data_IF_086844880962
#
_entry.id   IF_086844880962
#
_cell.length_a   1.000
_cell.length_b   1.000
_cell.length_c   1.000
_cell.angle_alpha   90.00
_cell.angle_beta   90.00
_cell.angle_gamma   90.00
#
_symmetry.space_group_name_H-M   'P 1'
#
loop_
_entity.id
_entity.type
_entity.pdbx_description
1 polymer ?
#
# COMPACT_ATOMS: atom_id res chain seq x y z
N UNK A 1 -14.35 48.13 28.16
CA UNK A 1 -15.39 48.60 27.48
C UNK A 1 -16.39 47.49 26.80
N UNK A 2 -17.09 46.78 27.67
CA UNK A 2 -18.11 45.95 27.53
C UNK A 2 -18.88 45.52 25.72
N UNK A 3 -19.39 44.89 25.19
CA UNK A 3 -20.14 44.40 24.87
C UNK A 3 -20.98 42.70 24.90
N UNK A 4 -21.67 42.31 26.32
CA UNK A 4 -22.29 41.10 26.14
C UNK A 4 -23.45 40.86 25.14
N UNK A 5 -23.22 40.15 24.75
CA UNK A 5 -24.69 39.81 23.58
C UNK A 5 -25.17 38.33 24.24
N UNK A 6 -26.09 38.14 25.02
CA UNK A 6 -26.38 36.90 25.06
C UNK A 6 -27.10 36.26 23.99
N UNK A 7 -27.04 34.85 23.59
CA UNK A 7 -27.95 34.91 22.80
C UNK A 7 -29.07 33.47 23.11
N UNK A 8 -30.23 33.62 23.48
CA UNK A 8 -30.96 32.69 24.01
C UNK A 8 -31.71 31.56 23.12
N UNK A 9 -31.52 30.44 22.74
CA UNK A 9 -31.95 29.59 21.96
C UNK A 9 -32.29 29.45 20.38
N UNK A 10 -31.79 28.28 20.15
CA UNK A 10 -31.49 28.06 18.40
C UNK A 10 -30.70 26.82 18.35
N UNK A 11 -31.54 25.55 18.21
CA UNK A 11 -31.10 24.65 17.55
C UNK A 11 -29.73 23.68 17.77
N UNK A 12 -29.73 22.64 18.00
CA UNK A 12 -28.28 21.93 17.73
C UNK A 12 -28.91 21.42 16.09
N UNK A 13 -27.74 22.06 15.31
CA UNK A 13 -27.24 21.53 13.82
C UNK A 13 -26.19 20.53 14.36
N UNK A 14 -26.99 19.21 14.40
CA UNK A 14 -25.69 18.17 14.17
C UNK A 14 -25.06 18.20 12.58
N UNK A 15 -23.74 18.28 13.15
CA UNK A 15 -22.66 18.34 12.01
C UNK A 15 -22.23 16.90 11.31
N UNK A 16 -22.84 16.34 11.14
CA UNK A 16 -22.71 15.85 10.09
C UNK A 16 -21.74 15.79 9.32
N UNK A 17 -20.31 15.88 9.14
CA UNK A 17 -19.18 15.70 8.62
C UNK A 17 -19.70 15.05 7.32
N UNK A 18 -20.28 15.71 6.21
CA UNK A 18 -20.27 15.60 4.87
C UNK A 18 -18.69 15.28 4.29
N UNK A 19 -18.07 14.24 4.46
CA UNK A 19 -16.71 13.59 3.77
C UNK A 19 -16.79 14.46 2.41
N UNK A 20 -15.85 15.41 2.33
CA UNK A 20 -16.11 16.06 1.28
C UNK A 20 -15.24 15.22 0.33
N UNK A 21 -16.60 15.11 -1.16
CA UNK A 21 -16.17 13.92 -2.24
C UNK A 21 -15.00 14.19 -2.76
N UNK A 22 -13.79 13.52 -2.03
CA UNK A 22 -12.60 13.65 -2.88
C UNK A 22 -12.39 12.51 -3.49
N UNK A 23 -12.21 12.94 -4.91
CA UNK A 23 -12.00 12.07 -6.20
C UNK A 23 -11.13 10.94 -5.61
N UNK A 24 -11.59 9.57 -6.64
CA UNK A 24 -10.83 8.47 -5.97
C UNK A 24 -9.57 8.40 -6.05
N UNK A 25 -8.15 8.25 -5.66
CA UNK A 25 -6.77 8.62 -5.42
C UNK A 25 -6.04 6.80 -5.23
N UNK A 26 -5.63 6.94 -6.51
CA UNK A 26 -4.62 5.45 -6.59
C UNK A 26 -3.53 5.57 -5.91
N UNK A 27 -3.67 4.17 -5.29
CA UNK A 27 -2.24 4.27 -4.39
C UNK A 27 -1.62 2.97 -4.47
N UNK A 28 -0.40 3.29 -4.91
CA UNK A 28 0.34 2.55 -5.74
C UNK A 28 1.29 1.40 -4.67
N UNK A 29 0.85 0.17 -4.44
CA UNK A 29 1.45 -1.11 -3.94
C UNK A 29 2.53 -1.32 -4.55
N UNK A 30 3.74 -2.00 -3.68
CA UNK A 30 5.00 -2.19 -4.67
C UNK A 30 4.76 -4.19 -4.28
N UNK A 31 5.10 -5.09 -5.25
CA UNK A 31 5.07 -6.57 -5.17
C UNK A 31 6.34 -6.78 -5.32
N UNK A 32 7.27 -7.36 -4.63
CA UNK A 32 8.54 -8.09 -5.06
C UNK A 32 8.36 -9.83 -4.98
N UNK A 33 8.31 -10.29 -6.21
CA UNK A 33 8.45 -11.44 -6.51
C UNK A 33 9.32 -12.51 -7.08
N UNK A 34 9.25 -13.28 -6.44
CA UNK A 34 10.39 -14.43 -7.54
C UNK A 34 9.76 -15.60 -8.43
N UNK A 35 9.30 -15.23 -10.01
CA UNK A 35 8.40 -15.90 -10.72
C UNK A 35 9.46 -16.62 -11.36
N UNK A 36 10.97 -16.38 -11.82
CA UNK A 36 11.26 -17.31 -12.26
C UNK A 36 12.46 -17.37 -10.93
N UNK A 37 14.24 -18.08 -11.81
CA UNK A 37 15.22 -17.98 -10.87
C UNK A 37 15.40 -19.47 -10.03
N UNK A 38 15.99 -19.22 -9.06
CA UNK A 38 16.29 -20.93 -8.32
C UNK A 38 15.46 -21.02 -7.14
N UNK A 39 15.20 -20.18 -6.68
CA UNK A 39 13.96 -20.19 -5.33
C UNK A 39 13.17 -21.51 -5.27
N UNK A 40 13.57 -22.44 -4.47
CA UNK A 40 12.82 -23.87 -4.73
C UNK A 40 11.56 -24.36 -5.03
N UNK A 41 10.46 -23.46 -4.02
CA UNK A 41 9.78 -23.11 -4.16
C UNK A 41 8.33 -22.48 -4.94
N UNK A 42 8.92 -21.35 -5.35
CA UNK A 42 8.44 -20.42 -6.43
C UNK A 42 7.08 -20.20 -5.91
N UNK A 43 6.79 -19.72 -4.82
CA UNK A 43 5.93 -19.39 -4.11
C UNK A 43 5.14 -18.29 -5.11
N UNK A 44 5.88 -17.48 -5.73
CA UNK A 44 6.09 -16.45 -6.27
C UNK A 44 4.77 -16.68 -7.44
N UNK A 45 4.47 -17.68 -8.14
CA UNK A 45 3.14 -18.02 -8.71
C UNK A 45 2.06 -18.34 -8.19
N UNK A 46 2.08 -19.17 -6.92
CA UNK A 46 0.71 -19.02 -6.41
C UNK A 46 0.58 -17.66 -4.95
N UNK A 47 1.16 -16.92 -4.99
CA UNK A 47 1.01 -15.68 -4.44
C UNK A 47 0.42 -14.65 -4.80
N UNK A 48 1.02 -14.25 -6.49
CA UNK A 48 0.68 -13.25 -7.08
C UNK A 48 -0.84 -13.35 -8.02
N UNK A 49 -1.12 -15.18 -7.61
CA UNK A 49 -2.78 -14.86 -7.59
C UNK A 49 -3.34 -14.65 -6.71
N UNK A 50 -2.93 -14.82 -5.25
CA UNK A 50 -3.65 -14.86 -3.89
C UNK A 50 -3.45 -13.02 -3.91
N UNK A 51 -2.50 -12.22 -4.04
CA UNK A 51 -2.34 -10.72 -4.05
C UNK A 51 -3.15 -9.85 -4.59
N UNK A 52 -3.25 -10.77 -6.38
CA UNK A 52 -4.30 -9.91 -6.92
C UNK A 52 -5.70 -10.33 -6.35
N UNK A 53 -6.30 -11.31 -6.03
CA UNK A 53 -6.96 -11.90 -5.64
C UNK A 53 -7.70 -10.27 -4.62
N UNK A 54 -6.80 -10.63 -3.57
CA UNK A 54 -6.76 -9.65 -2.40
C UNK A 54 -7.16 -8.35 -2.49
N UNK A 55 -6.14 -7.49 -3.65
CA UNK A 55 -6.44 -5.94 -4.09
C UNK A 55 -8.17 -6.27 -5.10
N UNK A 56 -8.48 -7.03 -5.63
CA UNK A 56 -9.62 -7.03 -6.28
C UNK A 56 -10.43 -7.11 -5.12
N UNK A 57 -10.77 -7.44 -4.17
CA UNK A 57 -11.50 -7.74 -2.88
C UNK A 57 -11.79 -6.53 -2.06
N UNK A 58 -10.37 -5.91 -1.76
CA UNK A 58 -10.84 -4.51 -1.22
C UNK A 58 -11.00 -3.51 -2.50
N UNK A 59 -11.12 -3.53 -3.53
CA UNK A 59 -11.20 -2.37 -4.29
C UNK A 59 -12.18 -2.42 -4.58
N UNK A 60 -13.31 -3.66 -4.44
CA UNK A 60 -14.79 -4.08 -4.83
C UNK A 60 -15.53 -3.86 -3.38
N UNK A 61 -15.00 -3.84 -1.89
CA UNK A 61 -15.54 -3.10 -0.62
C UNK A 61 -15.89 -1.84 -0.86
N UNK A 62 -17.14 -1.60 -0.63
CA UNK A 62 -17.30 -0.02 -0.35
C UNK A 62 -17.22 0.43 0.96
N UNK A 63 -16.90 -0.39 1.95
CA UNK A 63 -16.57 -0.28 3.40
C UNK A 63 -15.28 -0.48 3.45
N UNK A 64 -14.18 -0.73 2.77
CA UNK A 64 -13.05 -1.39 2.88
C UNK A 64 -12.02 0.08 2.00
N UNK A 65 -11.52 1.54 2.36
CA UNK A 65 -11.19 2.29 1.58
C UNK A 65 -12.04 2.74 0.37
N UNK A 66 -12.84 3.67 0.49
CA UNK A 66 -13.94 4.06 -0.20
C UNK A 66 -13.80 4.51 -1.34
N UNK A 67 -12.94 5.76 -1.25
CA UNK A 67 -12.20 6.59 -2.18
C UNK A 67 -10.14 6.63 -2.77
N UNK A 68 -9.99 5.10 -2.47
CA UNK A 68 -9.16 4.41 -2.79
C UNK A 68 -8.71 3.61 -3.37
N UNK A 69 -8.39 3.36 -4.88
CA UNK A 69 -8.28 2.21 -5.31
C UNK A 69 -6.63 2.26 -5.24
N UNK A 70 -6.41 0.46 -5.15
CA UNK A 70 -4.96 0.20 -4.71
C UNK A 70 -4.50 -0.24 -5.84
N UNK A 71 -3.38 0.14 -6.26
CA UNK A 71 -2.38 -0.28 -7.56
C UNK A 71 -1.36 -1.28 -7.57
N UNK A 72 -1.12 -2.41 -8.38
CA UNK A 72 -0.36 -3.13 -7.52
C UNK A 72 1.13 -3.03 -9.22
N UNK A 73 2.13 -2.62 -8.26
CA UNK A 73 3.00 -2.55 -9.83
C UNK A 73 4.09 -3.44 -8.45
N UNK A 74 4.45 -4.49 -9.89
CA UNK A 74 5.51 -5.88 -9.21
C UNK A 74 6.47 -5.78 -10.46
N UNK A 75 7.50 -6.30 -9.96
CA UNK A 75 8.63 -7.20 -10.74
C UNK A 75 8.86 -8.50 -10.48
N UNK A 76 9.77 -9.06 -11.08
CA UNK A 76 10.34 -10.88 -10.79
C UNK A 76 11.80 -10.34 -10.52
N UNK A 77 12.07 -10.32 -9.23
CA UNK A 77 13.49 -10.40 -8.72
C UNK A 77 14.18 -11.55 -8.99
N UNK A 78 13.36 -12.77 -9.41
CA UNK A 78 14.18 -13.97 -9.19
C UNK A 78 15.26 -14.75 -8.38
N UNK A 79 14.75 -13.81 -7.29
CA UNK A 79 15.00 -14.46 -5.85
C UNK A 79 16.46 -13.79 -5.75
N UNK A 80 16.89 -12.69 -6.74
CA UNK A 80 17.96 -12.42 -6.34
C UNK A 80 18.27 -10.95 -5.31
N UNK A 81 18.77 -10.15 -4.76
CA UNK A 81 19.18 -9.47 -3.86
C UNK A 81 19.44 -8.48 -4.29
N UNK A 82 20.31 -8.19 -5.55
CA UNK A 82 20.45 -7.02 -6.79
C UNK A 82 19.54 -6.87 -7.47
N UNK A 83 18.84 -7.61 -8.13
CA UNK A 83 17.94 -7.40 -8.96
C UNK A 83 16.17 -7.04 -8.06
N UNK A 84 15.99 -7.91 -6.71
CA UNK A 84 15.56 -7.24 -5.84
C UNK A 84 15.43 -5.55 -5.36
N UNK A 85 16.56 -5.24 -5.02
CA UNK A 85 16.72 -3.93 -4.54
C UNK A 85 16.89 -3.06 -5.76
N UNK A 86 17.14 -3.26 -7.02
CA UNK A 86 17.13 -2.25 -7.97
C UNK A 86 15.46 -1.77 -8.38
N UNK A 87 14.79 -3.28 -8.11
CA UNK A 87 13.54 -2.89 -8.79
C UNK A 87 12.55 -1.95 -7.48
N UNK A 88 12.90 -2.46 -6.39
CA UNK A 88 12.88 -1.55 -5.33
C UNK A 88 12.91 0.15 -5.32
N UNK A 89 14.35 0.36 -5.17
CA UNK A 89 14.52 1.51 -5.57
C UNK A 89 14.09 2.11 -6.91
N UNK A 90 13.52 1.58 -7.98
CA UNK A 90 12.84 1.73 -9.23
C UNK A 90 11.25 2.21 -8.72
N UNK A 91 10.46 1.35 -8.04
CA UNK A 91 9.40 1.38 -7.45
C UNK A 91 9.34 2.56 -6.59
N UNK A 92 10.34 3.20 -5.51
CA UNK A 92 10.36 4.22 -4.54
C UNK A 92 10.52 5.41 -5.18
N UNK A 93 10.88 5.63 -6.53
CA UNK A 93 10.73 6.38 -7.38
C UNK A 93 9.63 7.06 -8.42
N UNK A 94 9.16 6.08 -8.56
CA UNK A 94 7.72 5.84 -9.15
C UNK A 94 6.80 6.37 -8.02
N UNK A 95 6.65 6.42 -6.30
CA UNK A 95 5.89 6.81 -5.79
C UNK A 95 5.16 5.80 -5.00
N UNK A 96 5.91 4.31 -4.77
CA UNK A 96 5.00 3.39 -3.99
C UNK A 96 4.97 3.56 -2.41
N UNK A 97 3.54 3.40 -1.81
CA UNK A 97 3.43 3.40 -0.66
C UNK A 97 3.63 2.19 0.57
N UNK A 98 3.74 1.27 0.03
CA UNK A 98 4.31 0.21 0.68
C UNK A 98 4.78 -1.28 -0.33
N UNK A 99 5.39 -1.82 0.48
CA UNK A 99 5.58 -3.35 -0.10
C UNK A 99 5.23 -4.33 0.64
N UNK A 100 5.41 -5.40 -0.59
CA UNK A 100 5.12 -6.96 -0.02
C UNK A 100 5.91 -7.61 -0.56
N UNK A 101 6.49 -8.57 -0.05
CA UNK A 101 8.07 -9.23 -0.64
C UNK A 101 9.03 -8.64 0.27
N UNK A 102 10.71 -9.09 -0.26
CA UNK A 102 10.44 -9.93 -1.75
C UNK A 102 10.34 -11.80 -1.27
N UNK A 103 10.28 -12.59 -2.22
CA UNK A 103 10.82 -13.99 -1.76
C UNK A 103 12.02 -14.14 -1.52
N UNK A 104 12.01 -14.15 -0.42
CA UNK A 104 13.48 -15.21 0.12
C UNK A 104 13.58 -14.31 0.91
N UNK A 105 14.97 -13.83 1.35
CA UNK A 105 15.41 -12.64 2.30
C UNK A 105 15.18 -11.86 2.26
N UNK A 106 14.59 -11.04 3.20
CA UNK A 106 14.26 -9.51 2.86
C UNK A 106 15.10 -8.42 3.48
N UNK A 107 16.38 -9.21 3.86
CA UNK A 107 17.03 -8.11 5.11
C UNK A 107 18.00 -7.25 4.06
N UNK A 108 18.04 -6.82 2.88
CA UNK A 108 18.56 -6.07 2.13
C UNK A 108 17.68 -4.62 2.23
N UNK A 109 16.79 -5.30 1.33
CA UNK A 109 15.06 -4.80 1.01
C UNK A 109 14.42 -3.80 2.24
N UNK A 110 14.28 -4.63 3.32
CA UNK A 110 13.86 -4.11 4.64
C UNK A 110 15.31 -2.58 5.18
N UNK A 111 15.91 -2.83 5.21
CA UNK A 111 16.67 -1.94 5.61
C UNK A 111 16.29 -0.54 4.44
N UNK A 112 16.43 -0.78 2.94
CA UNK A 112 16.07 0.07 1.93
C UNK A 112 14.72 0.88 2.43
N UNK A 113 13.60 0.11 2.71
CA UNK A 113 12.57 0.27 2.94
C UNK A 113 12.11 1.14 4.20
N UNK A 114 13.08 0.97 5.59
CA UNK A 114 13.36 1.47 6.68
C UNK A 114 13.94 3.17 6.30
N UNK A 115 14.75 3.08 5.34
CA UNK A 115 15.91 4.25 5.28
C UNK A 115 15.02 5.57 4.75
N UNK A 116 13.71 4.92 3.57
CA UNK A 116 13.13 5.90 3.04
C UNK A 116 11.44 6.44 3.67
N UNK A 117 11.34 5.34 4.98
CA UNK A 117 10.39 5.77 6.05
C UNK A 117 9.13 4.96 4.72
N UNK A 118 9.46 3.74 4.13
CA UNK A 118 8.13 2.58 3.62
C UNK A 118 7.84 1.81 4.08
N UNK A 119 6.54 1.10 4.49
CA UNK A 119 6.79 -0.41 5.42
C UNK A 119 6.78 -1.09 4.15
N UNK A 120 7.50 -2.10 4.75
CA UNK A 120 7.69 -3.49 3.74
C UNK A 120 7.07 -4.40 5.08
N UNK A 121 6.11 -5.64 4.21
CA UNK A 121 5.36 -6.84 4.87
C UNK A 121 6.01 -7.97 4.29
N UNK A 122 6.94 -9.03 4.55
CA UNK A 122 7.50 -9.84 4.30
C UNK A 122 6.30 -11.31 4.48
N UNK A 123 6.15 -11.62 3.68
CA UNK A 123 5.46 -12.86 3.04
C UNK A 123 5.78 -14.80 3.04
N UNK A 124 7.12 -14.47 3.51
CA UNK A 124 7.93 -15.56 3.73
C UNK A 124 8.77 -15.28 5.04
N UNK A 125 9.06 -16.86 5.83
CA UNK A 125 9.43 -16.48 7.03
C UNK A 125 10.43 -17.49 6.94
#
# INVERSE_FOLDING_TARGET
METRIIDHGGTTKSSSLERATRKPRNLTIGYLTAIKGGLKDRQGLAISGAISMALDEINNDPNILPDVQLVMRWNDTRGETVEATKAMIDMICEGVAAFFGPEGSCYVEAIVAQSRNIPMISYVS
#
